data_IF_462712264090
#
_entry.id   IF_462712264090
#
_cell.length_a   1.000
_cell.length_b   1.000
_cell.length_c   1.000
_cell.angle_alpha   90.00
_cell.angle_beta   90.00
_cell.angle_gamma   90.00
#
_symmetry.space_group_name_H-M   'P 1'
#
loop_
_entity.id
_entity.type
_entity.pdbx_description
1 polymer ?
#
# COMPACT_ATOMS: atom_id res chain seq x y z
N UNK A 1 37.26 2.27 -10.31
CA UNK A 1 37.38 3.73 -9.41
C UNK A 1 36.13 4.32 -10.79
N UNK A 2 36.21 4.26 -11.86
CA UNK A 2 35.05 5.21 -12.65
C UNK A 2 33.87 4.44 -12.38
N UNK A 3 33.59 2.93 -12.88
CA UNK A 3 32.61 2.14 -13.09
C UNK A 3 31.59 2.63 -11.39
N UNK A 4 31.98 2.41 -10.74
CA UNK A 4 31.64 2.50 -9.60
C UNK A 4 31.06 4.06 -9.34
N UNK A 5 31.79 5.12 -9.89
CA UNK A 5 30.88 6.31 -9.56
C UNK A 5 29.72 6.73 -9.86
N UNK A 6 29.60 6.03 -11.59
CA UNK A 6 28.55 6.29 -11.97
C UNK A 6 27.30 5.50 -11.45
N UNK A 7 27.66 3.98 -10.90
CA UNK A 7 26.98 3.23 -10.39
C UNK A 7 25.72 3.41 -9.52
N UNK A 8 26.60 4.73 -8.18
CA UNK A 8 26.26 4.98 -7.09
C UNK A 8 25.03 6.30 -7.32
N UNK A 9 25.05 7.26 -8.39
CA UNK A 9 24.00 8.47 -8.44
C UNK A 9 22.77 7.53 -9.15
N UNK A 10 22.90 6.44 -9.87
CA UNK A 10 21.68 5.83 -10.81
C UNK A 10 20.67 5.09 -9.67
N UNK A 11 21.62 3.87 -8.80
CA UNK A 11 20.60 3.53 -7.85
C UNK A 11 20.28 4.20 -6.38
N UNK A 12 20.69 5.41 -6.53
CA UNK A 12 20.41 6.40 -5.17
C UNK A 12 18.56 6.76 -5.92
N UNK A 13 19.36 7.41 -7.19
CA UNK A 13 18.04 8.10 -8.18
C UNK A 13 16.99 6.96 -8.28
N UNK A 14 16.37 5.50 -8.81
CA UNK A 14 16.03 4.45 -8.41
C UNK A 14 15.62 4.02 -7.50
N UNK A 15 16.31 3.99 -6.37
CA UNK A 15 15.44 3.57 -4.80
C UNK A 15 14.69 4.90 -4.64
N UNK A 16 15.17 6.43 -4.70
CA UNK A 16 14.56 7.65 -4.29
C UNK A 16 13.29 7.63 -4.86
N UNK A 17 13.25 7.13 -6.25
CA UNK A 17 12.13 7.41 -7.57
C UNK A 17 10.87 6.44 -7.02
N UNK A 18 11.48 5.29 -6.66
CA UNK A 18 10.57 3.77 -6.53
C UNK A 18 9.96 4.39 -4.95
N UNK A 19 10.63 4.74 -3.83
CA UNK A 19 9.67 4.92 -2.50
C UNK A 19 8.97 6.10 -2.73
N UNK A 20 9.06 6.82 -3.21
CA UNK A 20 8.15 7.96 -3.93
C UNK A 20 7.10 7.64 -4.32
N UNK A 21 7.17 7.03 -5.29
CA UNK A 21 5.72 6.34 -6.23
C UNK A 21 5.33 5.36 -5.13
N UNK A 22 5.72 4.76 -4.04
CA UNK A 22 5.26 3.31 -3.27
C UNK A 22 4.30 4.36 -2.50
N UNK A 23 5.19 5.45 -1.49
CA UNK A 23 4.13 6.29 -0.57
C UNK A 23 3.18 6.95 -1.02
N UNK A 24 3.41 7.71 -2.58
CA UNK A 24 1.89 8.58 -2.74
C UNK A 24 0.89 7.28 -3.49
N UNK A 25 1.19 6.42 -3.63
CA UNK A 25 0.85 5.30 -4.08
C UNK A 25 -0.91 4.51 -2.94
N UNK A 26 0.70 4.64 -1.82
CA UNK A 26 -0.37 4.02 -0.37
C UNK A 26 -1.25 4.90 -0.01
N UNK A 27 -1.32 6.18 -0.25
CA UNK A 27 -1.52 7.18 0.40
C UNK A 27 -3.15 7.48 -0.21
N UNK A 28 -2.63 7.42 -1.24
CA UNK A 28 -4.03 7.75 -2.37
C UNK A 28 -5.13 5.94 -2.48
N UNK A 29 -4.24 4.95 -1.74
CA UNK A 29 -5.11 4.07 -1.81
C UNK A 29 -5.62 4.06 -0.58
N UNK A 30 -5.24 4.18 0.73
CA UNK A 30 -5.49 5.01 2.31
C UNK A 30 -6.72 5.55 1.56
N UNK A 31 -6.68 6.88 1.43
CA UNK A 31 -8.06 7.75 0.88
C UNK A 31 -9.09 7.22 0.77
N UNK A 32 -8.83 6.39 -0.57
CA UNK A 32 -9.70 5.71 -1.40
C UNK A 32 -10.62 4.62 -0.60
N UNK A 33 -9.56 4.04 0.27
CA UNK A 33 -10.14 2.85 1.15
C UNK A 33 -11.05 3.69 2.38
N UNK A 34 -10.47 4.76 2.69
CA UNK A 34 -11.11 5.58 4.19
C UNK A 34 -12.59 5.92 3.49
N UNK A 35 -12.62 6.50 1.86
CA UNK A 35 -14.01 6.83 1.91
C UNK A 35 -15.02 5.62 1.25
N UNK A 36 -14.74 4.32 0.80
CA UNK A 36 -15.40 3.63 0.50
C UNK A 36 -15.97 3.02 1.57
N UNK A 37 -15.40 2.48 3.03
CA UNK A 37 -15.59 2.64 4.18
C UNK A 37 -16.59 3.35 4.73
N UNK A 38 -16.01 4.43 4.68
CA UNK A 38 -17.01 5.62 5.20
C UNK A 38 -18.49 5.55 4.87
N UNK A 39 -18.55 5.53 3.40
CA UNK A 39 -19.71 5.74 2.70
C UNK A 39 -20.30 4.07 2.78
N UNK A 40 -19.89 3.21 3.14
CA UNK A 40 -20.60 1.72 3.05
C UNK A 40 -21.33 1.45 4.11
N UNK A 41 -20.41 2.26 5.33
CA UNK A 41 -21.16 2.15 6.78
C UNK A 41 -22.09 3.32 7.18
N UNK A 42 -21.96 4.69 6.33
CA UNK A 42 -23.06 5.49 6.12
C UNK A 42 -24.76 4.99 5.57
N UNK A 43 -24.16 3.87 4.73
CA UNK A 43 -25.50 3.66 3.70
C UNK A 43 -25.77 2.03 4.41
N UNK A 44 -25.20 1.33 5.30
CA UNK A 44 -25.63 0.39 5.66
C UNK A 44 -27.05 0.29 6.89
N UNK A 45 -28.00 -0.67 6.14
CA UNK A 45 -29.48 -0.38 6.92
C UNK A 45 -28.73 -1.22 8.80
N UNK A 46 -29.24 -0.19 9.40
CA UNK A 46 -28.75 -0.44 11.08
C UNK A 46 -28.88 -1.96 11.57
N UNK A 47 -30.69 -3.04 10.90
CA UNK A 47 -31.06 -3.82 11.72
C UNK A 47 -30.52 -5.13 10.94
N UNK A 48 -29.66 -5.51 9.77
CA UNK A 48 -29.29 -7.02 9.66
C UNK A 48 -27.75 -6.95 8.89
N UNK A 49 -26.97 -6.06 9.10
CA UNK A 49 -25.84 -5.77 8.48
C UNK A 49 -24.53 -5.93 9.90
N UNK A 50 -25.63 -5.67 11.38
CA UNK A 50 -24.14 -5.71 12.33
C UNK A 50 -24.24 -6.64 12.49
N UNK A 51 -25.49 -7.81 12.29
CA UNK A 51 -25.44 -9.48 12.88
C UNK A 51 -25.15 -10.77 12.14
N UNK A 52 -25.12 -10.53 10.93
CA UNK A 52 -24.70 -11.35 9.76
C UNK A 52 -23.26 -11.20 8.96
N UNK A 53 -22.73 -9.83 9.11
CA UNK A 53 -20.87 -9.60 8.99
C UNK A 53 -20.78 -8.85 9.49
N UNK A 54 -20.05 -8.59 11.08
CA UNK A 54 -19.61 -7.78 11.32
C UNK A 54 -18.89 -6.30 10.85
N UNK A 55 -18.97 -5.46 10.71
CA UNK A 55 -18.04 -4.27 9.75
C UNK A 55 -16.89 -4.49 10.40
N UNK A 56 -16.86 -5.13 11.46
CA UNK A 56 -14.96 -5.86 11.62
C UNK A 56 -14.71 -6.39 10.55
N UNK A 57 -15.27 -7.81 10.29
CA UNK A 57 -15.03 -8.59 9.07
C UNK A 57 -14.41 -8.01 7.26
N UNK A 58 -14.86 -6.91 7.08
CA UNK A 58 -14.51 -6.01 6.47
C UNK A 58 -13.61 -5.16 6.00
N UNK A 59 -13.79 -4.45 8.06
CA UNK A 59 -12.19 -3.67 7.65
C UNK A 59 -11.11 -4.57 8.30
N UNK A 60 -11.61 -5.74 9.01
CA UNK A 60 -10.02 -6.67 9.36
C UNK A 60 -9.90 -7.31 8.27
N UNK A 61 -10.54 -7.68 7.11
CA UNK A 61 -9.91 -7.71 5.70
C UNK A 61 -9.30 -6.87 4.70
N UNK A 62 -9.78 -5.34 4.93
CA UNK A 62 -9.27 -4.21 4.59
C UNK A 62 -8.02 -3.58 5.16
N UNK A 63 -8.23 -3.90 6.11
CA UNK A 63 -6.52 -3.55 7.28
C UNK A 63 -5.74 -4.38 6.75
N UNK A 64 -5.97 -5.77 6.34
CA UNK A 64 -4.85 -6.87 5.70
C UNK A 64 -4.92 -6.67 4.55
N UNK A 65 -5.56 -6.32 3.67
CA UNK A 65 -5.20 -5.73 2.07
C UNK A 65 -4.42 -4.08 2.35
N UNK A 66 -4.01 -3.51 3.24
CA UNK A 66 -3.81 -2.24 3.32
C UNK A 66 -2.38 -2.36 4.00
N UNK A 67 -2.05 -3.45 4.79
CA UNK A 67 -0.92 -4.29 5.30
C UNK A 67 -0.28 -4.67 4.54
N UNK A 68 -0.72 -5.45 4.05
CA UNK A 68 -0.38 -5.90 2.41
C UNK A 68 0.48 -5.11 1.30
N UNK A 69 -0.45 -4.06 1.34
CA UNK A 69 0.18 -2.86 0.42
C UNK A 69 1.00 -2.29 0.65
N UNK A 70 0.98 -2.04 2.15
CA UNK A 70 2.01 -1.10 2.40
C UNK A 70 3.78 -2.17 2.78
N UNK A 71 3.53 -3.11 3.21
CA UNK A 71 4.52 -4.19 3.48
C UNK A 71 5.21 -4.86 2.72
N UNK A 72 4.13 -5.78 1.76
CA UNK A 72 4.56 -6.80 0.93
C UNK A 72 4.54 -6.03 -0.20
N UNK A 73 3.94 -5.20 -1.30
CA UNK A 73 4.63 -4.48 -2.07
C UNK A 73 5.45 -3.35 -2.43
N UNK A 74 6.24 -2.71 -0.90
CA UNK A 74 7.20 -2.37 -1.05
C UNK A 74 8.44 -3.01 -0.97
N UNK A 75 7.94 -4.40 -0.05
CA UNK A 75 9.56 -5.13 0.47
C UNK A 75 9.03 -5.77 -1.18
N UNK A 76 8.34 -6.35 -1.84
CA UNK A 76 8.07 -7.45 -3.06
C UNK A 76 9.37 -6.20 -4.15
N UNK A 77 8.63 -5.15 -4.09
CA UNK A 77 9.46 -3.60 -4.89
C UNK A 77 10.94 -3.40 -4.91
N UNK A 78 10.93 -3.80 -3.36
CA UNK A 78 12.67 -3.30 -2.81
C UNK A 78 13.39 -4.79 -3.02
N UNK A 79 12.79 -6.14 -3.37
CA UNK A 79 13.97 -6.97 -3.91
C UNK A 79 13.67 -7.15 -5.28
N UNK A 80 13.03 -7.19 -5.92
CA UNK A 80 12.66 -6.77 -7.47
C UNK A 80 13.99 -5.87 -7.93
N UNK A 81 13.84 -4.30 -6.98
CA UNK A 81 15.02 -3.74 -7.76
C UNK A 81 16.25 -4.05 -7.27
N UNK A 82 16.49 -4.82 -5.81
CA UNK A 82 17.89 -4.95 -5.38
C UNK A 82 18.39 -6.49 -5.94
N UNK A 83 18.00 -7.27 -6.29
CA UNK A 83 17.65 -8.48 -7.39
C UNK A 83 18.47 -8.12 -8.58
N UNK A 84 17.84 -7.27 -9.44
CA UNK A 84 18.48 -6.74 -10.50
C UNK A 84 20.56 -6.42 -10.40
N UNK A 85 21.17 -6.46 -9.91
CA UNK A 85 22.40 -6.34 -9.47
C UNK A 85 23.21 -7.60 -8.88
#
# INVERSE_FOLDING_TARGET
MLLLLLLCPTTVLSTFLSTLFLYIGALEASRTLHKTLLRRVLHAPLTSFFDITPVGRVLNRFSKDIDTTDSDLPATLRAWITLRY
#
